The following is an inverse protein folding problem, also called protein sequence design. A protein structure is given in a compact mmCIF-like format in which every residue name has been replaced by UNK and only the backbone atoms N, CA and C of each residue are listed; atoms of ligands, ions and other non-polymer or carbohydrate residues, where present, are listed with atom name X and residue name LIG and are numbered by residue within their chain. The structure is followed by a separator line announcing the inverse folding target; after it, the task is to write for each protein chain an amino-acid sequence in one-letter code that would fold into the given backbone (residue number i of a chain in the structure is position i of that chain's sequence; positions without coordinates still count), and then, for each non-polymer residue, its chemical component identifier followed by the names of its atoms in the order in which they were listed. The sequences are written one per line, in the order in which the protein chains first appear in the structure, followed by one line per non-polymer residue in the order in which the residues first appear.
data_IF_729198964407
#
_entry.id   IF_729198964407
#
_cell.length_a   1.000
_cell.length_b   1.000
_cell.length_c   1.000
_cell.angle_alpha   90.00
_cell.angle_beta   90.00
_cell.angle_gamma   90.00
#
_symmetry.space_group_name_H-M   'P 1'
#
loop_
_entity.id
_entity.type
_entity.pdbx_description
1 polymer ?
#
# COMPACT_ATOMS: atom_id res chain seq x y z
N UNK A 1 -25.30 44.07 -17.71
CA UNK A 1 -25.71 42.60 -17.99
C UNK A 1 -24.20 41.82 -17.47
N UNK A 2 -24.18 40.40 -16.90
CA UNK A 2 -23.40 40.24 -16.42
C UNK A 2 -23.74 38.67 -16.84
N UNK A 3 -22.50 38.48 -17.28
CA UNK A 3 -21.73 36.93 -17.87
C UNK A 3 -21.94 35.94 -17.14
N UNK A 4 -22.89 35.23 -16.67
CA UNK A 4 -22.75 34.14 -16.02
C UNK A 4 -21.77 33.06 -16.83
N UNK A 5 -20.61 32.90 -16.75
CA UNK A 5 -19.91 31.75 -16.38
C UNK A 5 -20.96 30.25 -16.00
N UNK A 6 -21.00 29.39 -16.84
CA UNK A 6 -21.29 28.57 -16.41
C UNK A 6 -20.31 27.53 -16.56
N UNK A 7 -19.63 27.32 -15.35
CA UNK A 7 -18.75 26.24 -15.00
C UNK A 7 -19.72 24.80 -15.50
N UNK A 8 -18.85 24.06 -16.15
CA UNK A 8 -19.49 22.62 -16.05
C UNK A 8 -18.83 22.11 -14.75
N UNK A 9 -19.61 21.54 -13.87
CA UNK A 9 -19.28 20.95 -12.71
C UNK A 9 -18.81 19.66 -13.46
N UNK A 10 -17.99 19.46 -13.70
CA UNK A 10 -16.87 17.74 -13.90
C UNK A 10 -17.10 17.42 -12.36
N UNK A 11 -18.18 16.22 -12.36
CA UNK A 11 -18.50 15.37 -11.48
C UNK A 11 -16.93 15.03 -11.00
N UNK A 12 -15.80 15.46 -9.89
CA UNK A 12 -14.80 14.51 -9.40
C UNK A 12 -14.81 12.97 -9.03
N UNK A 13 -14.56 12.75 -9.97
CA UNK A 13 -14.71 11.36 -9.20
C UNK A 13 -13.22 11.31 -8.25
N UNK A 14 -13.57 11.12 -6.67
CA UNK A 14 -12.77 10.45 -5.79
C UNK A 14 -12.33 9.71 -5.60
N UNK A 15 -10.51 9.38 -5.63
CA UNK A 15 -9.64 8.13 -5.41
C UNK A 15 -10.37 7.71 -3.96
N UNK A 16 -10.21 6.29 -4.16
CA UNK A 16 -10.02 5.48 -2.57
C UNK A 16 -9.49 6.39 -1.54
N UNK A 17 -7.79 6.82 -2.17
CA UNK A 17 -6.68 7.51 -1.06
C UNK A 17 -7.56 9.13 -0.52
N UNK A 18 -8.65 10.14 -1.21
CA UNK A 18 -8.70 11.17 -1.43
C UNK A 18 -9.93 10.84 -0.46
N UNK A 19 -10.43 10.01 -0.66
CA UNK A 19 -12.27 9.62 0.48
C UNK A 19 -11.53 9.20 1.79
N UNK A 20 -10.51 8.28 1.57
CA UNK A 20 -9.89 7.99 3.25
C UNK A 20 -8.91 8.76 3.98
N UNK A 21 -8.09 9.58 3.09
CA UNK A 21 -7.88 11.29 3.29
C UNK A 21 -8.96 12.32 4.05
N UNK A 22 -9.76 12.24 3.77
CA UNK A 22 -11.12 12.74 4.04
C UNK A 22 -11.76 12.54 5.50
N UNK A 23 -12.15 11.13 5.43
CA UNK A 23 -12.41 10.40 6.38
C UNK A 23 -11.19 10.63 7.45
N UNK A 24 -9.91 10.72 7.56
CA UNK A 24 -8.85 10.67 8.41
C UNK A 24 -8.59 12.44 9.07
N UNK A 25 -9.18 13.31 8.23
CA UNK A 25 -9.18 14.57 8.79
C UNK A 25 -9.79 14.89 9.98
N UNK A 26 -11.48 14.93 10.18
CA UNK A 26 -12.05 14.49 11.53
C UNK A 26 -11.17 13.36 12.84
N UNK A 27 -10.43 12.80 11.72
CA UNK A 27 -9.54 11.63 13.43
C UNK A 27 -8.06 12.11 13.50
N UNK A 28 -7.76 13.01 13.14
CA UNK A 28 -6.29 13.53 12.90
C UNK A 28 -6.58 15.11 14.05
N UNK A 29 -7.64 15.48 13.66
CA UNK A 29 -8.11 17.01 14.57
C UNK A 29 -8.99 16.15 16.00
N UNK A 30 -9.70 15.14 16.36
CA UNK A 30 -9.85 14.89 17.41
C UNK A 30 -8.60 14.23 18.17
N UNK A 31 -7.97 13.41 17.88
CA UNK A 31 -6.43 12.93 17.78
C UNK A 31 -5.86 14.57 18.69
N UNK A 32 -5.72 15.69 17.77
CA UNK A 32 -5.33 16.88 18.51
C UNK A 32 -5.82 17.57 19.77
N UNK A 33 -7.24 16.77 19.96
CA UNK A 33 -7.82 17.77 20.55
C UNK A 33 -8.32 16.73 22.09
N UNK A 34 -8.00 15.64 21.96
CA UNK A 34 -8.35 14.33 23.10
C UNK A 34 -7.09 13.71 23.55
N UNK A 35 -5.62 14.63 23.50
CA UNK A 35 -4.37 14.61 23.40
C UNK A 35 -3.91 13.78 24.45
N UNK A 36 -3.83 13.32 25.39
CA UNK A 36 -3.41 12.43 26.57
C UNK A 36 -3.11 10.84 26.62
N UNK A 37 -4.74 10.29 25.79
CA UNK A 37 -4.82 9.08 25.79
C UNK A 37 -4.64 8.96 24.71
N UNK A 38 -4.85 9.58 23.12
CA UNK A 38 -4.42 9.26 22.13
C UNK A 38 -3.16 9.19 21.87
N UNK A 39 -2.25 9.24 22.75
CA UNK A 39 -0.58 9.26 22.46
C UNK A 39 -0.28 8.02 23.41
N UNK A 40 -1.28 7.51 24.80
CA UNK A 40 -1.04 6.28 25.73
C UNK A 40 -0.82 5.23 24.72
N UNK A 41 0.22 4.12 25.18
CA UNK A 41 -0.19 2.98 24.13
C UNK A 41 -0.87 2.01 25.13
N UNK A 42 -1.18 1.21 24.33
CA UNK A 42 -2.82 0.25 24.22
C UNK A 42 -2.28 -0.28 25.92
N UNK A 43 -1.00 -0.60 26.88
CA UNK A 43 -1.24 -1.53 28.12
C UNK A 43 -1.76 -0.38 29.08
N UNK A 44 -1.58 1.42 28.80
CA UNK A 44 -2.35 2.47 29.64
C UNK A 44 -3.46 2.85 29.03
N UNK A 45 -4.01 2.33 28.49
CA UNK A 45 -5.64 2.49 27.88
C UNK A 45 -6.27 1.13 28.81
N UNK A 46 -5.64 -0.20 28.47
CA UNK A 46 -6.20 -0.87 29.02
C UNK A 46 -6.24 -0.85 30.92
N UNK A 47 -4.94 -0.18 31.39
CA UNK A 47 -4.38 -0.10 32.75
C UNK A 47 -5.76 0.91 33.43
N UNK A 48 -6.01 1.96 32.76
CA UNK A 48 -7.24 3.09 33.06
C UNK A 48 -8.40 2.48 33.09
N UNK A 49 -8.73 1.40 31.94
CA UNK A 49 -10.38 0.43 31.97
C UNK A 49 -10.24 0.08 33.05
N UNK A 50 -8.85 -0.82 34.00
CA UNK A 50 -9.67 -1.81 35.01
C UNK A 50 -9.54 -0.88 36.11
N UNK A 51 -9.18 0.66 36.00
CA UNK A 51 -9.00 0.97 37.44
C UNK A 51 -10.48 2.31 37.10
N UNK A 52 -10.99 2.34 36.18
CA UNK A 52 -12.61 2.56 36.03
C UNK A 52 -13.48 1.77 36.47
N UNK A 53 -13.15 0.41 36.13
CA UNK A 53 -13.80 -0.99 36.68
C UNK A 53 -13.72 -0.83 38.19
N UNK A 54 -12.13 -0.83 38.58
CA UNK A 54 -12.22 -0.82 40.28
C UNK A 54 -13.15 -0.13 41.06
N UNK A 55 -12.65 1.37 40.42
CA UNK A 55 -13.20 2.29 41.37
C UNK A 55 -15.16 2.69 40.97
N UNK A 56 -15.81 1.96 40.12
CA UNK A 56 -17.03 2.04 39.48
C UNK A 56 -17.63 1.09 39.53
N UNK A 57 -16.97 -0.07 39.72
CA UNK A 57 -17.62 -1.72 39.68
C UNK A 57 -18.33 -1.89 38.40
N UNK A 58 -19.78 -2.75 38.16
CA UNK A 58 -20.63 -2.91 37.57
C UNK A 58 -21.17 -1.79 36.48
N UNK A 59 -20.92 -0.20 36.89
CA UNK A 59 -21.56 0.80 36.19
C UNK A 59 -19.89 1.59 35.14
N UNK A 60 -19.02 1.16 35.34
CA UNK A 60 -17.73 1.53 34.60
C UNK A 60 -18.02 1.22 32.73
N UNK A 61 -18.81 0.47 32.29
CA UNK A 61 -18.79 0.86 31.04
C UNK A 61 -20.22 1.75 30.52
N UNK A 62 -20.80 2.39 31.97
CA UNK A 62 -21.78 3.35 31.42
C UNK A 62 -20.91 4.71 31.22
N UNK A 63 -19.74 4.50 31.68
CA UNK A 63 -18.65 6.20 31.75
C UNK A 63 -18.64 6.34 30.25
N UNK A 64 -18.54 7.80 30.06
CA UNK A 64 -18.40 8.24 29.02
C UNK A 64 -16.22 7.94 28.69
N UNK A 65 -15.81 8.18 29.92
CA UNK A 65 -14.30 8.11 29.46
C UNK A 65 -14.33 6.25 29.01
N UNK A 66 -15.07 5.42 29.82
CA UNK A 66 -14.75 4.01 29.64
C UNK A 66 -14.96 3.15 28.10
N UNK A 67 -15.96 4.28 27.49
CA UNK A 67 -16.64 3.50 26.05
C UNK A 67 -15.74 4.65 25.27
N UNK A 68 -14.65 5.87 25.42
CA UNK A 68 -13.73 6.46 24.57
C UNK A 68 -12.40 5.61 24.99
N UNK A 69 -12.19 4.84 25.80
CA UNK A 69 -11.03 3.66 25.93
C UNK A 69 -11.13 2.63 25.05
N UNK A 70 -12.36 2.29 25.05
CA UNK A 70 -12.76 0.69 24.49
C UNK A 70 -12.71 1.03 23.08
N UNK A 71 -13.23 2.27 22.32
CA UNK A 71 -13.14 2.59 20.71
C UNK A 71 -12.00 2.94 20.65
N UNK A 72 -11.28 3.55 21.32
CA UNK A 72 -10.25 3.59 20.73
C UNK A 72 -9.11 2.31 20.82
N UNK A 73 -9.04 1.36 21.54
CA UNK A 73 -8.58 0.09 21.58
C UNK A 73 -9.38 -0.61 20.48
N UNK A 74 -10.85 -0.57 20.41
CA UNK A 74 -10.79 -1.38 18.62
C UNK A 74 -10.51 -0.45 17.83
N UNK A 75 -9.98 0.51 17.83
CA UNK A 75 -9.61 1.53 16.05
C UNK A 75 -8.64 0.70 15.96
N UNK A 76 -7.56 1.04 17.25
CA UNK A 76 -6.04 0.68 16.97
C UNK A 76 -5.87 -1.01 16.16
N UNK A 77 -6.87 -2.20 17.21
CA UNK A 77 -6.69 -3.16 16.51
C UNK A 77 -7.15 -3.37 14.72
N UNK A 78 -7.84 -2.61 14.78
CA UNK A 78 -8.39 -2.28 13.45
C UNK A 78 -7.66 -1.86 12.32
N UNK A 79 -6.99 -0.66 12.85
CA UNK A 79 -5.96 -0.08 11.60
C UNK A 79 -4.56 -1.15 11.78
N UNK A 80 -4.19 -1.79 13.02
CA UNK A 80 -2.53 -2.40 12.72
C UNK A 80 -2.91 -3.83 11.44
N UNK A 81 -4.10 -4.09 11.48
CA UNK A 81 -5.10 -5.61 10.88
C UNK A 81 -4.95 -5.04 9.40
N UNK A 82 -5.59 -3.38 9.09
CA UNK A 82 -5.46 -3.33 7.98
C UNK A 82 -4.39 -2.82 7.48
N UNK A 83 -3.47 -2.01 8.29
CA UNK A 83 -2.06 -2.06 7.87
C UNK A 83 -1.03 -3.59 7.24
N UNK A 84 -1.41 -4.57 7.85
CA UNK A 84 -0.91 -5.43 7.68
C UNK A 84 -1.23 -6.02 6.45
N UNK A 85 -2.53 -6.30 6.61
CA UNK A 85 -3.45 -6.44 4.86
C UNK A 85 -2.66 -5.45 4.05
N UNK A 86 -2.50 -4.56 4.10
CA UNK A 86 -2.05 -3.59 2.86
C UNK A 86 -0.17 -3.90 2.83
N UNK A 87 0.36 -4.56 3.41
CA UNK A 87 2.07 -4.48 3.77
C UNK A 87 2.01 -5.97 2.83
N UNK A 88 1.14 -7.14 3.36
CA UNK A 88 1.15 -8.06 2.56
C UNK A 88 0.36 -7.96 0.94
N UNK A 89 -0.22 -7.32 0.98
CA UNK A 89 -0.53 -6.54 -0.56
C UNK A 89 -0.06 -6.57 -1.17
N UNK A 90 0.85 -5.30 -1.09
CA UNK A 90 2.02 -4.72 -1.24
C UNK A 90 3.17 -5.57 -1.79
N UNK A 91 3.51 -6.40 -1.35
CA UNK A 91 4.50 -7.47 -1.49
C UNK A 91 4.00 -8.07 -2.43
N UNK A 92 2.12 -8.77 -2.40
CA UNK A 92 1.83 -10.04 -3.60
C UNK A 92 2.36 -8.70 -4.73
N UNK A 93 1.63 -8.12 -4.67
CA UNK A 93 1.83 -6.99 -6.31
C UNK A 93 3.30 -6.65 -6.44
N UNK A 94 4.25 -6.46 -5.73
CA UNK A 94 5.78 -6.72 -5.98
C UNK A 94 6.34 -7.28 -6.55
N UNK A 95 5.84 -8.99 -6.19
CA UNK A 95 5.88 -10.46 -6.41
C UNK A 95 5.41 -10.42 -8.17
N UNK A 96 4.21 -10.38 -8.13
CA UNK A 96 3.64 -10.08 -9.36
C UNK A 96 4.36 -9.53 -10.58
N UNK A 97 4.54 -8.15 -10.45
CA UNK A 97 5.54 -7.34 -10.99
C UNK A 97 7.07 -7.94 -11.31
N UNK A 98 7.14 -8.66 -10.47
CA UNK A 98 8.91 -9.15 -10.72
C UNK A 98 8.81 -10.57 -11.88
N UNK A 99 7.41 -11.28 -11.50
CA UNK A 99 7.10 -12.70 -12.90
C UNK A 99 6.95 -12.09 -13.52
N UNK A 100 5.59 -10.80 -13.64
CA UNK A 100 5.38 -10.38 -15.12
C UNK A 100 6.31 -9.84 -15.93
N UNK A 101 7.72 -9.25 -15.36
CA UNK A 101 9.06 -9.14 -15.51
C UNK A 101 9.81 -10.00 -16.45
N UNK A 102 9.49 -11.19 -16.46
CA UNK A 102 9.33 -12.32 -17.70
C UNK A 102 9.97 -11.56 -18.87
N UNK A 103 11.53 -12.20 -19.04
CA UNK A 103 12.86 -11.39 -19.83
C UNK A 103 11.76 -10.54 -21.20
N UNK A 104 11.67 -9.32 -20.60
CA UNK A 104 11.14 -8.73 -22.30
C UNK A 104 12.46 -8.99 -22.70
N UNK A 105 12.10 -9.11 -24.09
CA UNK A 105 13.41 -9.47 -25.28
C UNK A 105 13.17 -8.36 -25.81
N UNK A 106 14.20 -6.93 -25.17
CA UNK A 106 15.18 -5.93 -25.76
C UNK A 106 15.37 -6.50 -27.13
N UNK A 107 15.30 -5.20 -27.63
CA UNK A 107 16.40 -5.69 -29.06
C UNK A 107 17.43 -5.55 -29.43
N UNK A 108 18.02 -5.82 -27.92
CA UNK A 108 19.65 -5.92 -27.77
C UNK A 108 19.82 -7.59 -27.74
N UNK A 109 18.71 -8.57 -27.53
CA UNK A 109 18.74 -10.05 -27.33
C UNK A 109 18.75 -10.46 -29.10
N UNK A 110 17.73 -9.63 -29.88
CA UNK A 110 18.06 -10.08 -31.09
C UNK A 110 18.73 -9.83 -32.31
N UNK A 111 19.62 -8.42 -31.74
CA UNK A 111 20.64 -8.53 -32.39
C UNK A 111 22.09 -9.66 -31.51
N UNK A 112 21.80 -9.88 -30.56
CA UNK A 112 23.04 -10.95 -29.81
C UNK A 112 22.41 -12.28 -30.55
N UNK A 113 21.56 -12.86 -30.88
CA UNK A 113 21.17 -14.07 -31.68
C UNK A 113 21.18 -13.92 -33.03
N UNK A 114 21.04 -12.96 -34.15
CA UNK A 114 21.60 -12.76 -35.48
C UNK A 114 23.45 -13.03 -34.92
N UNK A 115 23.75 -11.88 -34.32
CA UNK A 115 25.11 -12.07 -34.16
C UNK A 115 25.61 -13.91 -33.71
N UNK A 116 25.30 -14.25 -33.34
CA UNK A 116 25.50 -15.75 -32.94
C UNK A 116 25.34 -16.63 -34.17
N UNK A 117 24.23 -16.47 -35.33
CA UNK A 117 23.89 -17.03 -36.31
C UNK A 117 24.97 -16.99 -37.46
N UNK A 118 25.04 -15.57 -37.70
CA UNK A 118 26.41 -14.80 -38.57
C UNK A 118 27.36 -16.11 -38.29
N UNK A 119 28.07 -16.07 -36.62
CA UNK A 119 29.42 -16.57 -36.59
C UNK A 119 29.28 -17.77 -36.94
N UNK A 120 28.40 -18.63 -36.77
CA UNK A 120 28.04 -20.23 -36.80
C UNK A 120 28.08 -20.55 -38.28
N UNK A 121 27.38 -19.30 -39.56
CA UNK A 121 27.12 -19.38 -40.68
C UNK A 121 28.73 -19.56 -41.14
N UNK A 122 29.37 -18.30 -40.49
CA UNK A 122 31.03 -18.29 -40.88
C UNK A 122 31.97 -19.58 -40.60
N UNK A 123 31.57 -20.10 -39.31
CA UNK A 123 32.65 -21.45 -38.98
C UNK A 123 32.05 -22.17 -40.55
N UNK A 124 30.87 -22.32 -40.65
CA UNK A 124 30.73 -23.82 -41.42
C UNK A 124 31.23 -23.36 -42.87
N UNK A 125 31.07 -21.90 -43.57
CA UNK A 125 31.85 -21.66 -44.79
C UNK A 125 33.42 -22.26 -44.74
N UNK A 126 34.07 -21.78 -43.37
CA UNK A 126 35.55 -21.59 -43.20
C UNK A 126 35.32 -23.22 -43.17
N UNK A 127 34.98 -24.20 -42.45
CA UNK A 127 35.32 -25.57 -42.87
C UNK A 127 34.72 -26.26 -43.96
N UNK A 128 33.98 -25.90 -44.81
CA UNK A 128 33.37 -26.37 -46.33
C UNK A 128 34.65 -25.83 -46.98
N UNK A 129 35.51 -24.58 -47.34
CA UNK A 129 36.55 -24.37 -47.55
C UNK A 129 37.42 -24.81 -47.39
N UNK A 130 37.74 -25.14 -46.20
CA UNK A 130 39.24 -25.85 -45.94
C UNK A 130 39.09 -27.70 -46.60
N UNK A 131 37.99 -28.21 -46.63
CA UNK A 131 37.75 -29.35 -47.22
C UNK A 131 38.03 -29.11 -48.41
N UNK A 132 37.34 -28.37 -49.23
CA UNK A 132 37.23 -28.09 -50.36
C UNK A 132 39.05 -27.44 -50.94
N UNK A 133 39.48 -26.51 -50.35
CA UNK A 133 40.96 -26.30 -50.78
C UNK A 133 41.72 -28.02 -50.29
N UNK A 134 41.50 -28.66 -49.75
CA UNK A 134 42.33 -29.70 -49.41
C UNK A 134 42.59 -30.63 -50.70
#
# INVERSE_FOLDING_TARGET
MQQRHRTQEHERLFTASEVAEFEYCPLVWWHEQFEPYARANNEELFARMVELEHDHGPQAPSLPEYQMLERLLLRRGAFEEGRDLHLEHAQEVEEAQEEGRGVAISGRMRQLTVAVVVLLVIAIVLIAAAVLLR
#
